data_IF_255620744912
#
_entry.id   IF_255620744912
#
_cell.length_a   1.000
_cell.length_b   1.000
_cell.length_c   1.000
_cell.angle_alpha   90.00
_cell.angle_beta   90.00
_cell.angle_gamma   90.00
#
_symmetry.space_group_name_H-M   'P 1'
#
loop_
_entity.id
_entity.type
_entity.pdbx_description
1 polymer ?
#
# COMPACT_ATOMS: atom_id res chain seq x y z
N UNK A 1 8.30 -13.39 1.25
CA UNK A 1 8.33 -12.24 0.61
C UNK A 1 7.27 -12.00 -0.76
N UNK A 2 6.60 -11.38 -1.20
CA UNK A 2 5.85 -11.00 -2.39
C UNK A 2 6.55 -11.24 -3.46
N UNK A 3 5.88 -11.92 -4.92
CA UNK A 3 7.22 -11.58 -6.07
C UNK A 3 7.05 -9.85 -6.38
N UNK A 4 6.13 -8.98 -6.01
CA UNK A 4 6.37 -8.02 -6.53
C UNK A 4 7.24 -6.76 -5.96
N UNK A 5 7.26 -6.90 -4.29
CA UNK A 5 8.20 -6.54 -3.39
C UNK A 5 9.48 -6.40 -3.60
N UNK A 6 9.96 -7.87 -4.42
CA UNK A 6 11.05 -8.63 -4.81
C UNK A 6 12.11 -7.96 -5.93
N UNK A 7 10.94 -7.77 -6.89
CA UNK A 7 10.87 -7.05 -8.25
C UNK A 7 10.91 -5.55 -7.50
N UNK A 8 10.33 -5.02 -7.64
CA UNK A 8 10.47 -3.27 -6.57
C UNK A 8 12.10 -3.57 -6.13
N UNK A 9 12.44 -4.21 -5.51
CA UNK A 9 13.60 -3.97 -4.80
C UNK A 9 15.00 -4.16 -5.96
N UNK A 10 14.88 -5.69 -6.62
CA UNK A 10 15.85 -5.56 -7.62
C UNK A 10 16.09 -4.23 -8.69
N UNK A 11 14.39 -3.57 -8.84
CA UNK A 11 14.50 -2.39 -9.83
C UNK A 11 14.78 -0.85 -8.92
N UNK A 12 14.98 -1.17 -7.86
CA UNK A 12 16.05 0.62 -6.96
C UNK A 12 17.30 0.13 -6.98
N UNK A 13 17.52 -1.13 -6.88
CA UNK A 13 19.01 -1.63 -6.43
C UNK A 13 19.68 -1.44 -7.63
N UNK A 14 19.56 -1.83 -8.86
CA UNK A 14 19.93 -2.04 -10.07
C UNK A 14 19.65 -0.55 -11.09
N UNK A 15 20.78 0.11 -11.69
CA UNK A 15 20.96 1.20 -12.41
C UNK A 15 20.56 0.37 -13.60
N UNK A 16 18.96 0.68 -14.29
CA UNK A 16 19.17 0.03 -15.41
C UNK A 16 19.28 1.22 -16.43
N UNK A 17 20.87 0.77 -16.99
CA UNK A 17 20.98 2.01 -18.25
C UNK A 17 19.98 2.09 -19.06
N UNK A 18 19.63 2.93 -19.43
CA UNK A 18 18.74 3.13 -20.96
C UNK A 18 17.00 3.18 -20.43
N UNK A 19 16.55 3.19 -19.06
CA UNK A 19 15.62 2.99 -18.36
C UNK A 19 15.11 4.95 -17.86
N UNK A 20 15.70 5.70 -18.72
CA UNK A 20 15.28 6.91 -18.19
C UNK A 20 13.60 7.68 -17.63
N UNK A 21 13.09 7.78 -16.81
CA UNK A 21 11.94 7.89 -16.55
C UNK A 21 11.00 6.89 -15.65
N UNK A 22 10.95 5.70 -16.97
CA UNK A 22 9.74 4.92 -16.45
C UNK A 22 10.39 4.00 -15.42
N UNK A 23 11.39 3.77 -14.59
CA UNK A 23 11.60 2.46 -13.62
C UNK A 23 10.78 3.05 -12.30
N UNK A 24 10.97 3.99 -11.87
CA UNK A 24 10.14 4.63 -10.98
C UNK A 24 8.90 4.79 -10.84
N UNK A 25 8.32 4.49 -11.83
CA UNK A 25 6.72 4.37 -12.21
C UNK A 25 6.75 3.16 -11.86
N UNK A 26 7.17 2.67 -12.53
CA UNK A 26 6.92 1.04 -12.18
C UNK A 26 7.03 -0.08 -10.97
N UNK A 27 7.66 0.95 -10.23
CA UNK A 27 8.21 0.62 -8.76
C UNK A 27 7.15 0.87 -7.91
N UNK A 28 6.95 2.20 -8.32
CA UNK A 28 5.24 2.79 -7.24
C UNK A 28 4.07 1.86 -7.85
N UNK A 29 3.91 1.52 -9.10
CA UNK A 29 2.94 0.82 -9.61
C UNK A 29 3.05 -0.93 -8.76
N UNK A 30 4.25 -1.60 -8.68
CA UNK A 30 4.43 -2.81 -7.81
C UNK A 30 4.30 -2.37 -6.59
N UNK A 31 4.49 -1.41 -5.65
CA UNK A 31 4.75 -1.07 -4.63
C UNK A 31 3.11 -0.60 -4.06
N UNK A 32 2.66 -0.12 -4.96
CA UNK A 32 1.14 -0.12 -4.50
C UNK A 32 -0.13 -0.90 -4.76
N UNK A 33 0.40 -2.04 -5.95
CA UNK A 33 -0.23 -3.79 -5.64
C UNK A 33 0.04 -4.38 -4.39
N UNK A 34 1.37 -4.00 -4.23
CA UNK A 34 1.74 -5.28 -2.48
C UNK A 34 0.82 -4.44 -1.11
N UNK A 35 0.70 -2.92 -0.98
CA UNK A 35 0.12 -2.11 -0.17
C UNK A 35 -1.31 -3.18 -0.50
N UNK A 36 -2.21 -2.95 -1.54
CA UNK A 36 -3.31 -3.39 -2.00
C UNK A 36 -3.86 -4.88 -1.29
N UNK A 37 -2.59 -5.45 -2.02
CA UNK A 37 -2.71 -6.93 -1.59
C UNK A 37 -3.06 -7.38 0.17
N UNK A 38 -2.01 -6.92 0.66
CA UNK A 38 -1.58 -6.62 1.93
C UNK A 38 -3.48 -6.27 2.59
N UNK A 39 -3.52 -5.43 2.17
CA UNK A 39 -4.80 -4.76 2.81
C UNK A 39 -5.90 -5.66 2.51
N UNK A 40 -6.13 -6.05 1.28
CA UNK A 40 -7.31 -7.30 1.12
C UNK A 40 -6.83 -8.22 2.15
N UNK A 41 -5.87 -8.69 1.78
CA UNK A 41 -5.36 -10.26 2.81
C UNK A 41 -6.14 -9.70 4.71
N UNK A 42 -5.45 -8.37 5.09
CA UNK A 42 -6.19 -7.81 6.17
C UNK A 42 -7.51 -8.31 6.26
N UNK A 43 -8.25 -7.86 5.17
CA UNK A 43 -9.62 -7.60 4.98
C UNK A 43 -10.67 -8.92 4.50
N UNK A 44 -9.68 -9.80 4.34
CA UNK A 44 -10.60 -11.27 4.45
C UNK A 44 -10.50 -11.44 5.64
N UNK A 45 -9.48 -11.65 6.60
CA UNK A 45 -9.14 -12.23 7.72
C UNK A 45 -10.15 -10.94 8.61
N UNK A 46 -10.47 -9.51 8.42
CA UNK A 46 -11.02 -8.85 9.47
C UNK A 46 -13.11 -9.28 8.94
N UNK A 47 -12.68 -8.75 7.82
CA UNK A 47 -14.46 -8.57 7.56
C UNK A 47 -14.56 -8.62 6.08
N UNK A 48 -14.48 -10.15 5.42
CA UNK A 48 -14.76 -10.30 4.41
C UNK A 48 -15.56 -9.69 3.53
N UNK A 49 -16.71 -9.20 3.75
CA UNK A 49 -17.91 -8.32 3.04
C UNK A 49 -17.13 -7.06 2.76
N UNK A 50 -15.82 -6.26 3.60
CA UNK A 50 -15.06 -5.01 2.87
C UNK A 50 -14.64 -5.96 2.21
N UNK A 51 -13.26 -6.74 2.09
CA UNK A 51 -12.63 -7.53 1.59
C UNK A 51 -12.63 -7.76 -0.45
N UNK A 52 -14.57 -8.32 -0.47
CA UNK A 52 -14.82 -8.12 -1.53
C UNK A 52 -15.10 -6.87 -2.40
N UNK A 53 -15.40 -5.54 -1.25
CA UNK A 53 -15.32 -4.56 -2.34
C UNK A 53 -14.04 -4.01 -3.15
N UNK A 54 -14.33 -4.14 -4.68
CA UNK A 54 -13.50 -3.92 -5.65
C UNK A 54 -12.72 -2.42 -5.60
N UNK A 55 -13.34 -1.66 -5.19
CA UNK A 55 -12.63 -0.19 -4.73
C UNK A 55 -11.56 0.01 -3.30
N UNK A 56 -10.86 0.49 -3.57
CA UNK A 56 -9.98 0.47 -2.39
C UNK A 56 -10.29 1.76 -1.91
N UNK A 57 -10.73 2.58 -1.84
CA UNK A 57 -11.02 3.62 -1.12
C UNK A 57 -12.19 3.96 -0.36
N UNK A 58 -12.94 2.92 -0.13
CA UNK A 58 -13.68 2.50 1.06
C UNK A 58 -13.24 2.04 2.55
N UNK A 59 -12.03 0.69 1.41
CA UNK A 59 -11.08 0.22 2.32
C UNK A 59 -10.32 0.81 3.34
N UNK A 60 -10.07 1.83 2.65
CA UNK A 60 -8.67 2.59 3.12
C UNK A 60 -9.46 3.44 4.50
N UNK A 61 -10.42 4.10 4.20
CA UNK A 61 -11.65 4.99 4.87
C UNK A 61 -12.03 4.09 6.27
N UNK A 62 -12.62 2.72 6.31
CA UNK A 62 -12.67 2.03 7.32
C UNK A 62 -11.44 1.28 8.19
N UNK A 63 -10.17 1.24 7.54
CA UNK A 63 -9.03 1.11 8.25
C UNK A 63 -8.95 1.22 9.28
N UNK A 64 -8.73 3.09 9.45
CA UNK A 64 -8.34 3.41 10.71
C UNK A 64 -9.74 3.25 12.11
N UNK A 65 -11.09 2.48 11.59
CA UNK A 65 -11.89 2.50 12.65
C UNK A 65 -10.99 0.25 13.37
N UNK A 66 -11.03 -0.19 11.98
CA UNK A 66 -10.69 -1.20 12.36
C UNK A 66 -9.50 -2.17 13.11
N UNK A 67 -7.97 -1.46 12.26
CA UNK A 67 -6.75 -1.88 12.50
C UNK A 67 -6.27 -0.64 13.35
N UNK A 68 -6.52 0.34 13.71
CA UNK A 68 -6.70 1.25 14.58
C UNK A 68 -6.34 3.01 13.40
N UNK A 69 -6.33 3.82 13.94
CA UNK A 69 -6.32 5.19 13.51
C UNK A 69 -4.57 5.37 12.40
N UNK A 70 -3.79 4.61 13.34
CA UNK A 70 -2.49 5.61 13.06
C UNK A 70 -1.91 4.38 11.73
N UNK A 71 -2.47 3.07 11.73
CA UNK A 71 -2.60 2.37 10.61
C UNK A 71 -3.20 2.90 9.49
N UNK A 72 -4.45 3.11 9.41
CA UNK A 72 -5.33 3.81 8.69
C UNK A 72 -4.85 5.03 8.15
N UNK A 73 -3.71 5.83 8.38
CA UNK A 73 -3.33 6.85 8.09
C UNK A 73 -2.10 6.65 7.45
N UNK A 74 -1.07 5.82 7.95
CA UNK A 74 0.01 5.31 7.13
C UNK A 74 -0.35 4.62 6.16
N UNK A 75 -1.59 4.01 6.13
CA UNK A 75 -2.08 3.52 4.58
C UNK A 75 -2.65 4.09 3.60
N UNK A 76 -3.11 4.66 4.11
CA UNK A 76 -4.42 5.99 3.50
C UNK A 76 -2.92 6.92 2.23
N UNK A 77 -2.01 7.40 3.59
CA UNK A 77 -0.89 8.00 3.12
C UNK A 77 0.08 7.35 1.96
N UNK A 78 0.50 6.20 2.16
CA UNK A 78 1.09 5.63 0.83
C UNK A 78 0.18 5.32 -0.05
N UNK A 79 -1.55 5.20 -0.22
CA UNK A 79 -1.89 4.74 -1.36
C UNK A 79 -1.65 5.94 -2.18
N UNK A 80 -2.16 6.86 -1.83
CA UNK A 80 -2.07 8.38 -2.13
C UNK A 80 -0.63 8.93 -3.01
N UNK A 81 0.46 8.12 -2.04
CA UNK A 81 1.43 8.68 -2.45
C UNK A 81 2.03 7.84 -3.56
N UNK A 82 1.60 6.52 -3.49
CA UNK A 82 2.30 5.23 -4.59
C UNK A 82 1.17 6.43 -5.96
N UNK A 83 0.25 6.26 -5.72
CA UNK A 83 -0.93 6.50 -6.72
C UNK A 83 -0.56 7.68 -7.59
N UNK A 84 0.21 9.02 -6.69
CA UNK A 84 0.58 10.02 -7.28
C UNK A 84 2.00 10.23 -8.58
N UNK A 85 2.95 9.07 -7.64
CA UNK A 85 4.27 8.66 -8.00
C UNK A 85 4.03 7.94 -9.74
N UNK A 86 2.50 7.10 -9.72
CA UNK A 86 2.33 5.84 -11.00
C UNK A 86 2.15 6.98 -11.91
N UNK A 87 1.37 8.97 -11.77
CA UNK A 87 0.84 9.52 -12.98
C UNK A 87 2.15 10.41 -13.27
N UNK A 88 1.71 10.23 -14.70
CA UNK A 88 3.03 11.36 -15.43
C UNK A 88 2.79 12.90 -15.17
N UNK A 89 3.45 13.19 -14.93
CA UNK A 89 3.73 15.08 -14.60
C UNK A 89 4.56 15.49 -15.46
N UNK A 90 4.32 15.44 -16.50
CA UNK A 90 5.07 16.02 -17.59
C UNK A 90 6.09 17.88 -17.69
N UNK A 91 5.69 18.07 -16.43
CA UNK A 91 6.73 19.32 -16.12
C UNK A 91 6.72 19.33 -14.14
N UNK A 92 6.72 18.44 -13.55
CA UNK A 92 6.91 18.13 -12.08
C UNK A 92 8.07 16.95 -12.21
N UNK A 93 9.13 17.53 -10.93
CA UNK A 93 10.22 16.77 -10.48
C UNK A 93 10.22 15.23 -10.48
N UNK A 94 9.78 14.27 -11.22
CA UNK A 94 9.67 13.11 -11.03
C UNK A 94 10.04 12.36 -9.46
N UNK A 95 9.29 11.15 -8.76
CA UNK A 95 9.76 11.00 -7.63
C UNK A 95 11.01 10.58 -7.68
N UNK A 96 11.54 10.75 -6.73
CA UNK A 96 13.24 10.26 -6.62
C UNK A 96 13.51 9.15 -6.13
N UNK A 97 14.62 7.85 -6.35
CA UNK A 97 14.58 6.56 -6.28
C UNK A 97 14.58 6.95 -4.55
N UNK A 98 15.29 7.73 -3.91
CA UNK A 98 15.56 8.40 -2.39
C UNK A 98 14.20 8.03 -1.38
N UNK A 99 12.97 9.16 -2.24
CA UNK A 99 11.82 8.86 -2.20
C UNK A 99 10.70 7.65 -2.34
N UNK A 100 10.88 7.08 -2.92
CA UNK A 100 10.55 5.62 -3.73
C UNK A 100 10.82 4.04 -2.54
N UNK A 101 12.46 4.97 -2.15
CA UNK A 101 13.17 3.94 -1.28
C UNK A 101 12.51 3.53 0.44
N UNK A 102 12.10 5.53 0.69
CA UNK A 102 11.31 5.51 2.09
C UNK A 102 10.02 5.04 1.83
N UNK A 103 9.41 4.86 1.06
CA UNK A 103 7.94 4.76 0.87
C UNK A 103 7.54 3.21 0.74
N UNK A 104 8.75 2.44 -0.16
CA UNK A 104 9.04 1.03 0.25
C UNK A 104 9.37 1.21 1.70
N UNK A 105 10.43 1.11 2.27
CA UNK A 105 10.14 0.94 4.01
C UNK A 105 9.23 1.16 4.80
N UNK A 106 8.64 1.99 4.57
CA UNK A 106 7.22 2.67 5.17
C UNK A 106 6.03 1.61 4.85
N UNK A 107 5.91 0.87 3.78
CA UNK A 107 5.26 0.03 2.85
C UNK A 107 5.45 -1.42 3.72
N UNK A 108 6.55 -2.03 4.27
CA UNK A 108 7.33 -2.79 4.94
C UNK A 108 6.76 -3.22 6.18
N UNK A 109 6.65 -1.84 6.64
CA UNK A 109 6.51 -1.82 7.94
C UNK A 109 4.92 -1.51 8.40
N UNK A 110 4.15 -1.46 7.13
CA UNK A 110 3.03 -1.30 7.35
C UNK A 110 2.19 -2.44 7.22
N UNK A 111 2.63 -3.53 6.28
CA UNK A 111 2.46 -4.96 6.11
C UNK A 111 2.71 -5.60 7.31
N UNK A 112 3.77 -5.37 7.81
CA UNK A 112 4.20 -6.13 9.29
C UNK A 112 3.28 -6.01 10.44
N UNK A 113 2.59 -4.84 10.44
CA UNK A 113 1.76 -4.15 11.20
C UNK A 113 0.47 -5.03 10.96
N UNK A 114 0.05 -4.65 9.70
CA UNK A 114 -1.43 -5.19 9.27
C UNK A 114 -1.05 -7.03 9.22
N UNK A 115 -0.15 -7.61 8.99
CA UNK A 115 -0.14 -8.76 9.70
C UNK A 115 -0.10 -9.10 10.34
N UNK A 116 0.34 -8.43 11.48
CA UNK A 116 0.34 -8.89 13.02
C UNK A 116 -0.82 -8.29 14.04
N UNK A 117 -1.65 -7.49 13.24
CA UNK A 117 -3.17 -6.98 13.92
C UNK A 117 -4.03 -7.88 13.50
N UNK A 118 -4.16 -8.41 14.70
CA UNK A 118 -5.71 -9.73 15.52
C UNK A 118 -6.80 -9.04 14.93
N UNK A 119 -7.48 -9.40 14.28
CA UNK A 119 -8.83 -9.01 13.84
C UNK A 119 -9.72 -8.70 15.66
N UNK A 120 -9.58 -8.06 16.08
CA UNK A 120 -10.28 -7.34 17.27
C UNK A 120 -11.94 -7.52 16.85
N UNK A 121 -12.52 -8.41 17.10
CA UNK A 121 -13.67 -8.58 16.63
C UNK A 121 -14.54 -7.63 17.23
N UNK A 122 -16.01 -7.67 16.57
CA UNK A 122 -17.64 -7.77 17.07
C UNK A 122 -17.70 -6.58 18.12
N UNK A 123 -17.98 -5.42 18.04
CA UNK A 123 -18.35 -5.01 19.22
C UNK A 123 -19.98 -5.14 18.64
N UNK A 124 -21.07 -5.82 18.46
CA UNK A 124 -22.49 -5.90 19.30
C UNK A 124 -23.73 -4.68 18.37
N UNK A 125 -23.99 -5.47 17.19
CA UNK A 125 -25.22 -4.54 16.65
C UNK A 125 -25.99 -5.32 17.75
N UNK A 126 -26.23 -4.52 18.36
CA UNK A 126 -27.62 -3.97 19.51
C UNK A 126 -28.72 -4.40 18.72
N UNK A 127 -29.66 -5.53 18.85
CA UNK A 127 -31.01 -5.53 18.46
C UNK A 127 -31.89 -4.92 19.25
N UNK A 128 -32.57 -3.92 18.88
CA UNK A 128 -34.06 -3.67 19.28
C UNK A 128 -35.29 -4.78 18.27
#
# INVERSE_FOLDING_TARGET
MSDCLETADRMLTTVVRGARGCWPRACAWLLRHELEAAMDRYWQRACPEIGQARAQRPKLLLLGHYAGTEIGQRASYLWWALTRAGHHHTYELGITATELARLRTELVALIALLDAREVSQRREVVSP
#
